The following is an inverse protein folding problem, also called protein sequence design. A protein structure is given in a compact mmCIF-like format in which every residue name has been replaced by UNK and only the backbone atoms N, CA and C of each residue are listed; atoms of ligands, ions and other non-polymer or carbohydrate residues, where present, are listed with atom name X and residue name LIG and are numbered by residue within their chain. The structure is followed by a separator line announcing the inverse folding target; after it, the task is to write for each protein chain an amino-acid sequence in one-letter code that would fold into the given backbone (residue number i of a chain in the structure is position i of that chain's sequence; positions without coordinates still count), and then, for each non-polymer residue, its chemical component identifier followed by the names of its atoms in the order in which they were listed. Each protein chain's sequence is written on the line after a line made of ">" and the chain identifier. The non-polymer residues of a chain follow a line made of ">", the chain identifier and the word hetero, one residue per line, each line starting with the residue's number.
data_IF_913299254605
#
_entry.id   IF_913299254605
#
_cell.length_a   1.000
_cell.length_b   1.000
_cell.length_c   1.000
_cell.angle_alpha   90.00
_cell.angle_beta   90.00
_cell.angle_gamma   90.00
#
_symmetry.space_group_name_H-M   'P 1'
#
loop_
_entity.id
_entity.type
_entity.pdbx_description
1 polymer ?
#
# COMPACT_ATOMS: atom_id res chain seq x y z
N UNK A 1 51.56 38.48 -32.13
CA UNK A 1 50.39 37.83 -31.54
C UNK A 1 50.13 36.46 -32.10
N UNK A 2 50.36 35.49 -31.70
CA UNK A 2 49.93 34.49 -32.21
C UNK A 2 49.82 33.12 -30.54
N UNK A 3 48.95 32.92 -30.32
CA UNK A 3 48.15 31.94 -29.14
C UNK A 3 47.63 30.85 -30.06
N UNK A 4 48.24 30.16 -30.16
CA UNK A 4 47.77 28.53 -30.69
C UNK A 4 47.17 27.79 -29.56
N UNK A 5 45.97 27.08 -29.95
CA UNK A 5 45.04 26.31 -29.11
C UNK A 5 46.27 24.73 -28.36
N UNK A 6 46.08 25.41 -27.57
CA UNK A 6 47.43 24.22 -26.63
C UNK A 6 46.16 23.20 -26.65
N UNK A 7 46.62 21.99 -27.59
CA UNK A 7 46.01 20.74 -27.11
C UNK A 7 46.77 20.13 -25.51
N UNK A 8 45.69 20.23 -24.72
CA UNK A 8 45.97 19.42 -23.48
C UNK A 8 45.87 17.69 -23.65
N UNK A 9 47.20 17.35 -23.39
CA UNK A 9 47.48 15.44 -23.33
C UNK A 9 46.63 15.14 -22.53
N UNK A 10 45.92 13.98 -22.70
CA UNK A 10 44.83 13.43 -22.44
C UNK A 10 45.87 12.68 -21.28
N UNK A 11 45.64 12.65 -19.76
CA UNK A 11 46.50 12.33 -18.63
C UNK A 11 45.73 10.98 -18.43
N UNK A 12 47.03 9.64 -18.26
CA UNK A 12 45.78 8.65 -17.31
C UNK A 12 45.32 8.92 -16.21
N UNK A 13 45.23 10.04 -15.55
CA UNK A 13 44.37 10.76 -14.82
C UNK A 13 42.83 11.42 -15.04
N UNK A 14 43.35 11.76 -16.60
CA UNK A 14 42.00 11.92 -17.11
C UNK A 14 41.18 10.60 -17.52
N UNK A 15 42.26 10.04 -17.90
CA UNK A 15 41.01 8.49 -18.41
C UNK A 15 40.74 7.69 -16.50
N UNK A 16 41.36 7.90 -16.33
CA UNK A 16 40.55 7.09 -14.48
C UNK A 16 39.29 7.88 -14.49
N UNK A 17 39.21 9.40 -14.05
CA UNK A 17 38.04 10.48 -14.22
C UNK A 17 37.15 10.01 -14.99
N UNK A 18 37.22 9.76 -16.21
CA UNK A 18 36.26 9.41 -17.25
C UNK A 18 35.63 7.72 -16.75
N UNK A 19 36.43 6.87 -16.48
CA UNK A 19 36.08 5.61 -16.19
C UNK A 19 35.40 5.92 -14.73
N UNK A 20 35.30 6.74 -13.97
CA UNK A 20 34.58 6.98 -12.25
C UNK A 20 33.57 7.98 -13.01
N UNK A 21 33.61 8.69 -14.21
CA UNK A 21 32.22 9.53 -14.26
C UNK A 21 31.44 8.64 -14.90
N UNK A 22 31.82 7.39 -16.02
CA UNK A 22 30.91 6.75 -16.92
C UNK A 22 30.21 5.89 -15.51
N UNK A 23 30.89 5.00 -14.88
CA UNK A 23 30.37 4.15 -13.56
C UNK A 23 29.67 4.67 -12.75
N UNK A 24 29.72 6.27 -12.79
CA UNK A 24 28.68 6.88 -11.52
C UNK A 24 27.05 6.93 -12.39
N UNK A 25 27.45 7.32 -13.64
CA UNK A 25 26.83 7.55 -14.67
C UNK A 25 25.76 6.40 -14.28
N UNK A 26 25.91 5.08 -14.77
CA UNK A 26 25.45 3.89 -15.00
C UNK A 26 24.86 3.43 -13.61
N UNK A 27 25.26 3.76 -12.74
CA UNK A 27 25.26 3.61 -11.20
C UNK A 27 23.57 4.37 -10.67
N UNK A 28 23.64 5.60 -11.51
CA UNK A 28 22.31 6.83 -11.09
C UNK A 28 21.59 5.90 -12.31
N UNK A 29 21.86 5.75 -13.62
CA UNK A 29 20.48 4.93 -14.12
C UNK A 29 19.96 3.84 -13.50
N UNK A 30 20.52 2.77 -13.20
CA UNK A 30 19.95 1.83 -12.50
C UNK A 30 19.54 2.02 -11.05
N UNK A 31 19.43 3.78 -10.79
CA UNK A 31 18.49 3.64 -9.46
C UNK A 31 17.33 2.97 -9.75
N UNK A 32 16.42 2.85 -8.24
CA UNK A 32 14.92 2.48 -7.88
C UNK A 32 13.99 3.61 -8.57
N UNK A 33 15.12 4.96 -8.31
CA UNK A 33 14.23 6.07 -8.40
C UNK A 33 13.59 6.35 -10.03
N UNK A 34 14.78 5.92 -10.89
CA UNK A 34 14.44 6.26 -11.92
C UNK A 34 13.57 5.50 -12.86
N UNK A 35 13.52 4.17 -12.62
CA UNK A 35 13.09 2.88 -12.93
C UNK A 35 11.75 3.14 -12.55
N UNK A 36 11.30 3.71 -10.80
CA UNK A 36 9.69 4.06 -11.18
C UNK A 36 9.19 5.47 -11.43
N UNK A 37 10.15 6.36 -12.18
CA UNK A 37 9.81 7.20 -12.84
C UNK A 37 9.58 7.02 -13.96
N UNK A 38 10.66 6.55 -14.90
CA UNK A 38 9.88 5.23 -16.18
C UNK A 38 8.64 4.62 -15.81
N UNK A 39 8.64 3.87 -15.18
CA UNK A 39 7.24 3.12 -15.27
C UNK A 39 6.01 3.67 -15.25
N UNK A 40 6.12 4.68 -13.95
CA UNK A 40 4.92 6.25 -14.10
C UNK A 40 4.94 6.69 -15.69
N UNK A 41 5.96 6.77 -16.77
CA UNK A 41 5.74 7.64 -17.85
C UNK A 41 5.35 5.98 -18.93
N UNK A 42 5.76 4.95 -18.86
CA UNK A 42 5.12 3.83 -19.58
C UNK A 42 3.86 3.95 -19.31
N UNK A 43 3.01 4.28 -18.44
CA UNK A 43 1.75 3.87 -17.74
C UNK A 43 1.88 3.03 -17.17
N UNK A 44 2.52 1.74 -16.80
CA UNK A 44 2.65 0.42 -16.12
C UNK A 44 1.61 0.68 -14.49
N UNK A 45 2.53 1.67 -13.68
CA UNK A 45 2.34 2.19 -12.73
C UNK A 45 0.60 2.73 -12.64
N UNK A 46 -0.15 2.55 -11.96
CA UNK A 46 -1.81 3.10 -11.70
C UNK A 46 -1.89 3.48 -10.37
N UNK A 47 -3.42 4.10 -9.95
CA UNK A 47 -3.73 4.17 -8.69
C UNK A 47 -4.88 2.93 -8.71
N UNK A 48 -5.04 2.68 -7.86
CA UNK A 48 -5.53 1.26 -7.29
C UNK A 48 -5.90 1.82 -5.96
N UNK A 49 -7.18 0.78 -5.79
CA UNK A 49 -7.90 0.90 -4.94
C UNK A 49 -8.12 -0.38 -3.99
N UNK A 50 -7.86 -0.39 -2.78
CA UNK A 50 -7.69 -1.93 -1.89
C UNK A 50 -8.65 -1.68 -1.32
N UNK A 51 -9.42 -3.03 -1.05
CA UNK A 51 -10.34 -2.99 0.65
C UNK A 51 -10.02 -3.98 1.06
N UNK A 52 -9.52 -3.75 2.67
CA UNK A 52 -9.01 -5.19 3.74
C UNK A 52 -10.13 -5.19 4.41
N UNK A 53 -10.07 -6.44 4.39
CA UNK A 53 -11.07 -6.75 5.74
C UNK A 53 -10.57 -7.39 6.85
N UNK A 54 -10.59 -6.55 8.07
CA UNK A 54 -10.13 -6.79 9.28
C UNK A 54 -11.30 -7.69 10.50
N UNK A 55 -11.00 -8.67 10.95
CA UNK A 55 -12.12 -9.26 11.45
C UNK A 55 -11.76 -9.99 12.66
N UNK A 56 -12.59 -9.97 13.93
CA UNK A 56 -12.61 -10.52 14.94
C UNK A 56 -11.34 -10.10 15.94
N UNK A 57 -10.49 -8.43 15.61
CA UNK A 57 -9.51 -8.04 16.13
C UNK A 57 -10.24 -7.43 17.45
N UNK A 58 -9.65 -7.88 18.47
CA UNK A 58 -9.88 -7.23 20.31
C UNK A 58 -9.52 -5.89 20.36
N UNK A 59 -10.04 -4.92 20.41
CA UNK A 59 -9.88 -3.40 20.68
C UNK A 59 -10.66 -2.80 21.77
N UNK A 60 -10.16 -2.61 22.43
CA UNK A 60 -10.75 -1.99 24.20
C UNK A 60 -11.97 -1.04 23.74
N UNK A 61 -11.51 -0.30 22.49
CA UNK A 61 -12.51 0.98 22.31
C UNK A 61 -12.41 0.85 20.30
N UNK A 62 -13.13 0.02 19.83
CA UNK A 62 -13.03 -0.07 18.31
C UNK A 62 -13.30 1.06 17.19
N UNK A 63 -14.07 1.88 17.92
CA UNK A 63 -14.62 3.29 17.46
C UNK A 63 -13.56 4.20 17.24
N UNK A 64 -12.77 4.45 18.29
CA UNK A 64 -11.72 5.26 18.89
C UNK A 64 -10.50 4.59 17.64
N UNK A 65 -10.37 3.48 17.72
CA UNK A 65 -9.41 3.19 16.56
C UNK A 65 -9.45 3.13 15.10
N UNK A 66 -10.63 3.39 15.01
CA UNK A 66 -11.09 3.61 13.54
C UNK A 66 -11.44 5.10 13.31
N UNK A 67 -10.96 5.98 14.02
CA UNK A 67 -11.56 7.12 14.44
C UNK A 67 -9.74 8.19 14.35
N UNK A 68 -9.31 7.33 14.96
CA UNK A 68 -7.53 7.64 15.05
C UNK A 68 -7.27 6.94 13.34
N UNK A 69 -7.26 6.10 13.25
CA UNK A 69 -6.97 5.70 11.72
C UNK A 69 -7.34 6.63 10.96
N UNK A 70 -8.35 7.14 10.46
CA UNK A 70 -8.87 8.02 9.63
C UNK A 70 -7.84 9.23 9.61
N UNK A 71 -8.12 9.78 10.94
CA UNK A 71 -7.42 11.05 11.40
C UNK A 71 -5.93 11.04 10.96
N UNK A 72 -5.11 10.40 11.13
CA UNK A 72 -4.10 9.68 10.60
C UNK A 72 -3.52 9.74 8.78
N UNK A 73 -4.82 9.22 8.32
CA UNK A 73 -5.09 9.03 7.01
C UNK A 73 -4.34 8.67 6.13
N UNK A 74 -3.35 7.44 6.64
CA UNK A 74 -2.07 7.03 6.06
C UNK A 74 -2.04 5.61 7.11
N UNK A 75 -2.02 4.43 6.71
CA UNK A 75 -1.14 3.44 7.29
C UNK A 75 -0.32 2.61 6.34
N UNK A 76 0.88 2.07 6.87
CA UNK A 76 1.94 1.40 6.65
C UNK A 76 0.79 -0.50 6.39
N UNK A 77 1.23 -0.79 4.85
CA UNK A 77 0.97 -2.11 4.66
C UNK A 77 2.10 -3.09 4.62
N UNK A 78 1.76 -4.86 5.39
CA UNK A 78 3.06 -5.40 5.59
C UNK A 78 2.47 -6.75 5.08
N UNK A 79 2.83 -7.50 4.04
CA UNK A 79 2.87 -8.44 3.26
C UNK A 79 4.28 -9.35 3.46
N UNK A 80 3.59 -10.51 3.85
CA UNK A 80 4.44 -11.92 4.20
C UNK A 80 5.23 -10.86 5.30
N UNK A 81 4.99 -10.43 6.08
CA UNK A 81 6.26 -9.90 7.46
C UNK A 81 6.90 -8.96 6.44
N UNK A 82 6.81 -8.55 5.37
CA UNK A 82 7.75 -7.75 4.45
C UNK A 82 6.97 -5.86 4.46
N UNK A 83 7.48 -4.59 5.08
CA UNK A 83 7.06 -4.13 5.07
C UNK A 83 7.35 -3.11 3.56
N UNK A 84 6.06 -2.80 3.08
CA UNK A 84 5.98 -2.78 1.49
C UNK A 84 5.63 -1.25 1.48
N UNK A 85 5.62 -0.22 2.16
CA UNK A 85 5.07 0.97 2.79
C UNK A 85 4.19 1.60 2.94
N UNK A 86 3.64 2.86 2.98
CA UNK A 86 2.20 3.95 3.57
C UNK A 86 1.80 4.05 2.12
N UNK A 87 0.03 3.52 2.54
CA UNK A 87 -0.64 3.76 1.15
C UNK A 87 -1.94 4.62 2.34
N UNK A 88 -2.54 5.26 1.40
CA UNK A 88 -3.54 6.30 1.48
C UNK A 88 -4.90 5.82 2.23
N UNK A 89 -5.27 5.95 3.41
CA UNK A 89 -6.58 5.58 4.12
C UNK A 89 -7.66 6.56 3.54
N UNK A 90 -8.50 5.80 2.68
CA UNK A 90 -9.56 6.87 1.75
C UNK A 90 -11.08 6.31 3.12
N UNK A 91 -11.44 5.38 3.56
CA UNK A 91 -12.66 5.16 4.41
C UNK A 91 -12.42 3.56 5.46
N UNK A 92 -13.32 3.79 6.16
CA UNK A 92 -13.18 2.56 7.09
C UNK A 92 -14.58 2.49 6.63
N UNK A 93 -15.14 1.54 6.11
CA UNK A 93 -16.61 0.84 6.62
C UNK A 93 -16.89 -0.69 7.92
N UNK A 94 -17.84 -0.25 8.30
CA UNK A 94 -18.29 -0.85 9.46
C UNK A 94 -19.01 -2.57 8.72
N UNK A 95 -18.06 -3.69 9.21
CA UNK A 95 -18.84 -4.68 8.67
C UNK A 95 -18.93 -5.93 9.41
N UNK A 96 -19.25 -4.89 10.55
CA UNK A 96 -19.74 -6.34 11.53
C UNK A 96 -21.12 -7.08 11.32
N UNK A 97 -20.85 -8.24 11.62
CA UNK A 97 -22.55 -9.19 11.46
C UNK A 97 -23.57 -8.22 11.93
N UNK A 98 -24.61 -8.66 11.52
CA UNK A 98 -26.03 -8.52 12.15
C UNK A 98 -26.47 -9.50 12.38
N UNK A 99 -27.66 -9.66 13.82
CA UNK A 99 -28.69 -11.26 13.66
C UNK A 99 -29.62 -11.03 12.77
N UNK A 100 -29.86 -12.19 12.41
CA UNK A 100 -31.31 -12.10 11.28
C UNK A 100 -31.91 -12.84 11.76
N UNK A 101 -32.98 -13.14 11.69
CA UNK A 101 -34.33 -13.72 12.47
C UNK A 101 -35.35 -13.94 12.04
N UNK A 102 -36.25 -14.49 11.95
CA UNK A 102 -37.90 -15.07 11.30
C UNK A 102 -38.99 -14.92 12.29
N UNK A 103 -39.98 -13.74 11.95
CA UNK A 103 -40.82 -13.92 12.70
C UNK A 103 -41.94 -14.94 12.51
N UNK A 104 -42.70 -15.06 13.59
CA UNK A 104 -43.74 -16.01 13.54
C UNK A 104 -44.72 -15.66 11.93
N UNK A 105 -44.58 -14.37 11.49
CA UNK A 105 -45.49 -14.09 10.83
C UNK A 105 -44.52 -14.23 8.81
N UNK A 106 -43.67 -14.85 9.39
CA UNK A 106 -42.65 -14.94 7.93
C UNK A 106 -41.79 -13.66 7.16
N UNK A 107 -41.63 -12.72 8.44
CA UNK A 107 -40.74 -11.64 7.91
C UNK A 107 -39.52 -12.17 8.40
N UNK A 108 -38.67 -11.52 7.66
CA UNK A 108 -36.78 -11.40 8.29
C UNK A 108 -36.77 -10.08 8.93
N UNK A 109 -36.20 -10.14 9.87
CA UNK A 109 -35.43 -8.96 10.90
C UNK A 109 -34.36 -8.94 11.40
N UNK A 110 -33.51 -8.23 11.20
CA UNK A 110 -32.18 -7.89 10.82
C UNK A 110 -31.98 -6.51 12.46
N UNK A 111 -31.34 -7.11 13.05
CA UNK A 111 -30.56 -6.40 14.84
C UNK A 111 -29.24 -6.25 14.33
N UNK A 112 -28.85 -5.17 15.55
CA UNK A 112 -27.28 -5.49 16.18
C UNK A 112 -27.18 -6.66 17.11
N UNK A 113 -26.05 -7.29 17.15
CA UNK A 113 -25.73 -8.03 18.00
C UNK A 113 -25.33 -7.37 19.42
N UNK A 114 -26.72 -7.55 21.18
CA UNK A 114 -26.47 -6.92 21.97
C UNK A 114 -24.86 -7.44 22.57
N UNK A 115 -23.99 -8.54 22.34
CA UNK A 115 -22.94 -8.83 22.79
C UNK A 115 -22.18 -8.01 22.43
N UNK A 116 -22.06 -7.30 21.91
CA UNK A 116 -21.14 -6.58 20.28
C UNK A 116 -20.44 -5.69 21.54
N UNK A 117 -21.25 -4.89 22.62
CA UNK A 117 -20.99 -4.16 23.30
C UNK A 117 -19.81 -4.72 24.94
N UNK A 118 -19.94 -5.97 24.69
CA UNK A 118 -19.21 -6.90 25.77
C UNK A 118 -18.28 -7.63 25.48
N UNK A 119 -17.77 -7.72 23.66
CA UNK A 119 -17.05 -8.66 23.12
C UNK A 119 -15.85 -7.37 22.91
N UNK A 120 -15.77 -6.42 22.60
CA UNK A 120 -15.41 -5.28 21.62
C UNK A 120 -14.21 -5.79 21.26
N UNK A 121 -14.79 -6.11 19.99
CA UNK A 121 -14.23 -6.68 18.75
C UNK A 121 -14.36 -5.54 17.66
N UNK A 122 -12.89 -5.40 16.49
CA UNK A 122 -13.03 -4.87 15.36
C UNK A 122 -13.33 -5.40 14.28
N UNK A 123 -14.81 -5.68 13.58
CA UNK A 123 -14.71 -5.83 12.40
C UNK A 123 -15.36 -4.67 11.27
N UNK A 124 -14.03 -4.40 10.60
CA UNK A 124 -13.98 -3.16 10.03
C UNK A 124 -13.18 -3.60 8.65
N UNK A 125 -13.56 -3.31 7.35
CA UNK A 125 -13.01 -2.56 5.83
C UNK A 125 -12.42 -1.35 5.92
N UNK A 126 -10.74 -1.66 5.77
CA UNK A 126 -10.53 -0.49 5.57
C UNK A 126 -10.24 -0.38 3.77
N UNK A 127 -10.57 0.75 3.43
CA UNK A 127 -10.53 1.11 2.08
C UNK A 127 -9.41 1.91 1.83
N UNK A 128 -8.51 1.41 0.98
CA UNK A 128 -7.16 2.03 0.69
C UNK A 128 -6.78 2.79 -0.37
N UNK A 129 -5.51 3.64 -1.14
CA UNK A 129 -5.57 3.66 -1.74
C UNK A 129 -3.79 3.82 -2.36
N UNK A 130 -3.39 3.43 -3.08
CA UNK A 130 -2.08 3.06 -3.60
C UNK A 130 -1.24 2.92 -4.48
N UNK A 131 -0.40 3.30 -5.11
CA UNK A 131 0.16 2.96 -6.76
C UNK A 131 0.73 1.56 -6.76
N UNK A 132 -0.11 0.71 -7.65
CA UNK A 132 0.33 -0.27 -7.79
C UNK A 132 0.81 -0.60 -9.79
N UNK A 133 1.85 -1.39 -10.08
CA UNK A 133 1.91 -2.19 -11.34
C UNK A 133 0.67 -2.77 -11.51
N UNK A 134 0.10 -2.47 -12.52
CA UNK A 134 -1.10 -3.17 -13.58
C UNK A 134 -1.08 -3.83 -14.73
N UNK A 135 -0.67 -5.15 -14.67
CA UNK A 135 -0.01 -6.01 -15.40
C UNK A 135 -1.08 -7.38 -16.28
N UNK A 136 -0.85 -8.22 -17.06
CA UNK A 136 -2.03 -9.17 -17.39
C UNK A 136 -2.16 -10.12 -16.80
N UNK A 137 -0.73 -10.40 -15.53
CA UNK A 137 -1.27 -11.36 -14.52
C UNK A 137 -1.91 -11.07 -13.34
N UNK A 138 -2.20 -9.14 -13.20
CA UNK A 138 -3.23 -8.96 -12.11
C UNK A 138 -2.45 -7.32 -11.41
N UNK A 139 -2.76 -7.06 -10.34
CA UNK A 139 -2.08 -6.11 -9.93
C UNK A 139 -1.34 -5.96 -8.68
N UNK A 140 0.30 -4.96 -9.57
CA UNK A 140 1.39 -5.56 -8.39
C UNK A 140 1.88 -4.52 -7.57
N UNK A 141 1.74 -4.64 -6.32
CA UNK A 141 2.13 -3.41 -5.30
C UNK A 141 3.23 -4.25 -4.70
N UNK A 142 4.37 -2.95 -4.61
CA UNK A 142 5.57 -3.22 -4.08
C UNK A 142 6.20 -4.88 -4.23
N UNK A 143 6.31 -4.88 -5.96
CA UNK A 143 7.01 -6.51 -6.42
C UNK A 143 5.86 -7.64 -5.65
N UNK A 144 4.48 -7.50 -5.07
CA UNK A 144 4.09 -8.97 -4.88
C UNK A 144 2.64 -8.80 -5.75
N UNK A 145 1.88 -9.53 -6.05
CA UNK A 145 1.06 -9.46 -6.90
C UNK A 145 -0.09 -9.52 -5.40
N UNK A 146 -1.12 -8.62 -5.63
CA UNK A 146 -2.36 -8.22 -4.68
C UNK A 146 -3.30 -9.36 -5.10
N UNK A 147 -4.01 -9.76 -4.72
CA UNK A 147 -4.84 -10.79 -4.96
C UNK A 147 -5.94 -10.59 -3.58
N UNK A 148 -7.49 -10.99 -4.29
CA UNK A 148 -8.40 -11.27 -2.97
C UNK A 148 -8.20 -12.12 -2.48
N UNK A 149 -8.17 -12.69 -1.15
CA UNK A 149 -7.70 -13.47 -0.43
C UNK A 149 -6.09 -13.48 0.28
N UNK A 150 -5.60 -12.13 0.20
CA UNK A 150 -4.34 -12.04 0.20
C UNK A 150 -4.17 -11.70 2.24
N UNK A 151 -3.55 -12.24 2.90
CA UNK A 151 -3.18 -11.90 3.73
C UNK A 151 -2.14 -10.61 4.18
N UNK A 152 -3.04 -9.94 4.99
CA UNK A 152 -1.85 -8.52 4.80
C UNK A 152 -1.71 -8.08 6.33
N UNK A 153 -1.33 -7.28 6.75
CA UNK A 153 -1.11 -6.44 8.25
C UNK A 153 -1.13 -4.77 7.71
N UNK A 154 -2.38 -4.50 8.40
CA UNK A 154 -2.34 -2.75 8.65
C UNK A 154 -1.83 -2.24 9.84
N UNK A 155 -0.86 -1.40 9.71
CA UNK A 155 0.19 -1.05 11.17
C UNK A 155 -0.23 0.54 10.52
N UNK A 156 -0.71 1.61 12.03
CA UNK A 156 -0.23 2.66 12.24
C UNK A 156 -0.04 2.82 13.92
N UNK A 157 0.12 4.21 13.81
CA UNK A 157 0.71 4.83 15.18
C UNK A 157 0.51 3.99 16.21
N UNK A 158 -0.72 3.36 16.53
CA UNK A 158 -1.46 2.40 17.65
C UNK A 158 -1.97 1.16 17.42
N UNK A 159 -1.84 0.69 16.29
CA UNK A 159 -2.75 -0.45 15.98
C UNK A 159 -1.75 -1.54 15.09
N UNK A 160 -1.90 -2.60 14.88
CA UNK A 160 -1.35 -3.43 13.86
C UNK A 160 -2.18 -4.31 13.67
N UNK A 161 -3.04 -4.93 13.02
CA UNK A 161 -4.05 -5.69 13.09
C UNK A 161 -3.88 -6.74 11.32
N UNK A 162 -3.91 -7.73 11.99
CA UNK A 162 -4.56 -8.64 9.97
C UNK A 162 -5.45 -8.71 9.57
N UNK A 163 -5.72 -8.04 8.91
CA UNK A 163 -6.97 -8.52 7.56
C UNK A 163 -6.49 -9.41 6.47
N UNK A 164 -7.10 -9.48 5.39
CA UNK A 164 -7.63 -10.12 4.25
C UNK A 164 -8.11 -9.22 3.55
N UNK A 165 -7.10 -9.15 1.70
CA UNK A 165 -7.77 -8.46 0.83
C UNK A 165 -9.29 -8.95 0.38
N UNK A 166 -9.70 -7.94 0.24
CA UNK A 166 -11.57 -8.17 -0.29
C UNK A 166 -11.70 -7.74 -1.26
N UNK A 167 -10.94 -6.86 -1.83
CA UNK A 167 -11.29 -5.75 -3.33
C UNK A 167 -10.18 -5.40 -3.89
N UNK A 168 -10.12 -5.84 -4.94
CA UNK A 168 -9.22 -4.68 -5.58
C UNK A 168 -9.79 -3.96 -7.04
N UNK A 169 -9.33 -2.65 -6.87
CA UNK A 169 -10.18 -2.08 -7.89
C UNK A 169 -8.97 -1.11 -8.99
N UNK A 170 -8.76 -1.14 -10.02
CA UNK A 170 -7.91 -0.17 -10.39
C UNK A 170 -8.86 1.34 -11.25
N UNK A 171 -8.68 1.78 -11.21
CA UNK A 171 -9.51 3.57 -11.26
C UNK A 171 -8.48 4.02 -12.65
#
# INVERSE_FOLDING_TARGET
>A
MASGPRFRSISAIDGVAAVIGLAALAGVLWSPKLSNTVARATGSVKPVQISVDVRGVPAADPSKLIQEALANGRTSIVIRNQPHGSVRLVKVDDITRQLVTLTPEGRVVTAEDPNRLRQSTLDARFVLEGEATVSKSGVVMAGTNLKIGTPVELEGPRYRVNGTVSGVEVE
#
